data_IF_297939364396
#
_entry.id   IF_297939364396
#
_cell.length_a   1.000
_cell.length_b   1.000
_cell.length_c   1.000
_cell.angle_alpha   90.00
_cell.angle_beta   90.00
_cell.angle_gamma   90.00
#
_symmetry.space_group_name_H-M   'P 1'
#
loop_
_entity.id
_entity.type
_entity.pdbx_description
1 polymer ?
#
# COMPACT_ATOMS: atom_id res chain seq x y z
N UNK A 1 41.22 127.68 -27.30
CA UNK A 1 41.06 126.39 -26.27
C UNK A 1 40.78 125.69 -26.79
N UNK A 2 42.00 124.65 -28.01
CA UNK A 2 43.11 123.56 -27.59
C UNK A 2 42.30 122.64 -26.48
N UNK A 3 42.42 121.30 -26.64
CA UNK A 3 42.91 120.22 -27.41
C UNK A 3 42.90 118.89 -27.04
N UNK A 4 42.58 118.46 -28.08
CA UNK A 4 43.11 116.67 -28.12
C UNK A 4 42.12 115.60 -26.58
N UNK A 5 42.17 114.56 -26.99
CA UNK A 5 41.94 113.36 -28.27
C UNK A 5 41.99 112.00 -27.77
N UNK A 6 41.13 111.38 -28.28
CA UNK A 6 41.09 109.65 -28.13
C UNK A 6 40.85 108.90 -27.08
N UNK A 7 40.94 108.02 -26.81
CA UNK A 7 40.28 106.52 -28.01
C UNK A 7 39.68 105.60 -27.35
N UNK A 8 38.77 105.03 -28.31
CA UNK A 8 38.69 103.77 -29.44
C UNK A 8 38.58 102.22 -29.00
N UNK A 9 37.14 101.66 -29.95
CA UNK A 9 37.43 100.21 -29.93
C UNK A 9 36.65 99.86 -28.79
N UNK A 10 35.08 99.19 -29.37
CA UNK A 10 34.77 98.10 -29.14
C UNK A 10 34.89 97.21 -28.89
N UNK A 11 34.67 95.88 -27.50
CA UNK A 11 34.64 94.83 -27.95
C UNK A 11 33.85 94.75 -26.94
N UNK A 12 32.48 93.59 -27.14
CA UNK A 12 31.68 92.25 -26.60
C UNK A 12 30.82 92.88 -25.48
N UNK A 13 29.29 92.96 -25.81
CA UNK A 13 28.71 91.54 -25.66
C UNK A 13 29.11 91.20 -24.06
N UNK A 14 29.20 91.83 -22.80
CA UNK A 14 28.88 91.28 -21.46
C UNK A 14 27.85 92.08 -21.23
N UNK A 15 27.29 90.49 -20.50
CA UNK A 15 26.44 90.40 -19.42
C UNK A 15 24.61 91.18 -19.88
N UNK A 16 24.23 90.33 -20.63
CA UNK A 16 22.98 89.55 -20.23
C UNK A 16 22.77 89.11 -19.02
N UNK A 17 23.53 89.02 -17.67
CA UNK A 17 23.57 87.85 -16.97
C UNK A 17 23.95 89.29 -15.64
N UNK A 18 22.19 89.60 -15.30
CA UNK A 18 22.25 89.80 -13.80
C UNK A 18 19.89 89.58 -13.60
N UNK A 19 20.00 88.81 -13.08
CA UNK A 19 19.07 88.58 -12.19
C UNK A 19 17.81 88.15 -12.82
N UNK A 20 17.85 86.67 -13.02
CA UNK A 20 17.18 85.27 -13.02
C UNK A 20 17.53 85.03 -11.65
N UNK A 21 17.24 85.97 -10.00
CA UNK A 21 17.08 85.15 -8.97
C UNK A 21 16.16 85.76 -8.53
N UNK A 22 14.78 85.00 -8.70
CA UNK A 22 14.01 84.65 -8.13
C UNK A 22 12.79 83.54 -8.29
N UNK A 23 13.21 82.26 -8.88
CA UNK A 23 12.13 81.32 -9.36
C UNK A 23 13.19 79.53 -8.31
N UNK A 24 12.67 79.68 -7.16
CA UNK A 24 12.27 78.29 -6.65
C UNK A 24 13.53 77.58 -5.94
N UNK A 25 13.83 77.91 -4.87
CA UNK A 25 14.07 77.30 -3.70
C UNK A 25 13.39 76.64 -3.14
N UNK A 26 13.37 75.23 -3.94
CA UNK A 26 12.38 73.71 -2.86
C UNK A 26 12.91 72.95 -4.14
N UNK A 27 14.02 71.98 -4.22
CA UNK A 27 14.29 70.78 -3.99
C UNK A 27 15.93 70.59 -3.73
N UNK A 28 15.73 70.28 -2.76
CA UNK A 28 16.94 69.68 -1.99
C UNK A 28 16.23 68.76 -0.12
N UNK A 29 15.57 67.79 -0.99
CA UNK A 29 15.59 66.64 0.31
C UNK A 29 15.36 65.40 -0.61
N UNK A 30 16.72 64.71 0.19
CA UNK A 30 16.48 63.20 0.06
C UNK A 30 17.11 62.42 -1.28
N UNK A 31 18.05 62.60 -1.83
CA UNK A 31 19.00 61.90 -2.87
C UNK A 31 19.77 60.82 -1.97
N UNK A 32 19.46 60.17 -0.71
CA UNK A 32 20.01 59.24 0.00
C UNK A 32 19.32 58.03 0.20
N UNK A 33 18.32 57.58 -0.54
CA UNK A 33 17.20 56.67 -0.67
C UNK A 33 17.31 56.31 -1.88
N UNK A 34 17.67 56.60 -2.90
CA UNK A 34 18.06 56.39 -4.65
C UNK A 34 18.86 55.00 -4.58
N UNK A 35 20.07 55.05 -3.32
CA UNK A 35 21.48 53.53 -3.53
C UNK A 35 21.11 52.31 -2.75
N UNK A 36 20.19 52.81 -1.45
CA UNK A 36 19.64 51.36 -0.97
C UNK A 36 18.78 50.42 -1.55
N UNK A 37 18.05 51.16 -2.12
CA UNK A 37 16.80 50.33 -2.93
C UNK A 37 17.80 49.51 -3.89
N UNK A 38 18.36 50.13 -4.74
CA UNK A 38 19.05 49.41 -5.67
C UNK A 38 20.21 48.21 -5.64
N UNK A 39 20.58 48.55 -4.22
CA UNK A 39 21.12 47.07 -3.17
C UNK A 39 20.47 46.30 -3.26
N UNK A 40 19.10 46.42 -2.41
CA UNK A 40 18.19 45.34 -2.45
C UNK A 40 17.57 44.36 -3.50
N UNK A 41 17.73 45.28 -4.98
CA UNK A 41 17.25 44.83 -5.97
C UNK A 41 17.95 43.90 -6.63
N UNK A 42 19.20 43.75 -6.57
CA UNK A 42 20.03 42.66 -6.65
C UNK A 42 20.49 41.22 -5.25
N UNK A 43 19.82 42.06 -4.22
CA UNK A 43 20.23 41.53 -3.15
C UNK A 43 19.03 39.62 -2.92
N UNK A 44 18.07 40.20 -3.59
CA UNK A 44 16.70 39.26 -3.47
C UNK A 44 17.48 38.24 -4.25
N UNK A 45 17.36 38.53 -5.43
CA UNK A 45 17.78 37.21 -6.49
C UNK A 45 19.16 36.33 -6.24
N UNK A 46 20.22 37.05 -5.60
CA UNK A 46 21.11 36.52 -4.62
C UNK A 46 20.70 35.26 -3.81
N UNK A 47 19.92 36.02 -3.03
CA UNK A 47 19.68 35.23 -1.69
C UNK A 47 18.82 34.30 -2.19
N UNK A 48 17.89 34.37 -3.27
CA UNK A 48 16.91 33.35 -4.17
C UNK A 48 17.77 32.10 -4.20
N UNK A 49 19.05 32.48 -4.99
CA UNK A 49 20.05 31.56 -5.85
C UNK A 49 20.59 30.84 -4.86
N UNK A 50 21.00 31.66 -3.98
CA UNK A 50 21.65 31.04 -2.65
C UNK A 50 21.50 29.99 -1.77
N UNK A 51 19.42 30.02 -1.21
CA UNK A 51 18.70 29.19 -1.27
C UNK A 51 18.80 27.85 -2.07
N UNK A 52 18.32 27.94 -3.20
CA UNK A 52 18.43 27.32 -4.16
C UNK A 52 19.96 25.84 -4.29
N UNK A 53 20.86 26.88 -4.39
CA UNK A 53 22.40 26.03 -4.10
C UNK A 53 22.53 25.11 -2.59
N UNK A 54 21.73 26.02 -1.37
CA UNK A 54 22.18 25.80 -0.33
C UNK A 54 21.26 24.08 -0.04
N UNK A 55 19.59 24.12 -0.58
CA UNK A 55 19.00 22.77 -1.26
C UNK A 55 19.58 21.78 -2.28
N UNK A 56 20.39 22.15 -3.08
CA UNK A 56 20.83 21.42 -3.92
C UNK A 56 21.92 20.78 -3.09
N UNK A 57 23.00 21.71 -2.25
CA UNK A 57 23.87 20.58 -1.54
C UNK A 57 23.23 19.94 -0.60
N UNK A 58 22.09 20.05 0.20
CA UNK A 58 21.60 19.32 0.46
C UNK A 58 20.87 18.31 0.35
N UNK A 59 21.02 17.44 -1.30
CA UNK A 59 20.64 16.05 -1.27
C UNK A 59 21.70 15.41 -0.65
N UNK A 60 21.45 15.22 0.69
CA UNK A 60 21.39 13.90 1.55
C UNK A 60 20.36 13.02 0.72
N UNK A 61 21.74 12.10 0.23
CA UNK A 61 21.27 10.44 -0.25
C UNK A 61 20.06 10.04 1.40
N UNK A 62 19.32 9.41 0.98
CA UNK A 62 18.32 8.89 2.19
C UNK A 62 17.30 9.85 2.23
N UNK A 63 16.11 9.57 1.67
CA UNK A 63 14.38 9.05 1.97
C UNK A 63 14.52 8.52 1.46
N UNK A 64 13.48 7.22 1.58
CA UNK A 64 12.20 7.35 1.90
C UNK A 64 11.56 6.71 3.37
N UNK A 65 10.39 8.01 3.54
CA UNK A 65 9.40 7.97 4.07
C UNK A 65 8.96 6.80 4.70
N UNK A 66 9.22 6.95 6.13
CA UNK A 66 8.82 6.62 7.65
C UNK A 66 8.38 4.97 7.23
N UNK A 67 9.20 4.06 7.38
CA UNK A 67 8.73 2.94 7.61
C UNK A 67 8.56 2.35 8.95
N UNK A 68 7.37 1.86 8.98
CA UNK A 68 6.96 0.81 10.21
C UNK A 68 7.97 0.36 11.04
N UNK A 69 8.27 0.49 12.67
CA UNK A 69 9.50 -0.03 13.05
C UNK A 69 9.98 -1.71 12.24
N UNK A 70 10.87 -1.57 11.76
CA UNK A 70 11.18 -2.61 11.16
C UNK A 70 12.28 -3.40 12.19
N UNK A 71 11.78 -4.29 12.20
CA UNK A 71 12.95 -4.97 13.65
C UNK A 71 13.99 -5.63 12.55
N UNK A 72 15.09 -5.66 13.69
CA UNK A 72 16.75 -5.80 12.44
C UNK A 72 16.40 -7.28 11.67
N UNK A 73 16.12 -7.24 10.64
CA UNK A 73 16.84 -8.27 9.50
C UNK A 73 18.18 -8.17 9.58
N UNK A 74 18.64 -8.71 10.08
CA UNK A 74 19.73 -9.28 9.96
C UNK A 74 20.43 -9.49 8.82
N UNK A 75 21.90 -8.93 7.91
CA UNK A 75 21.59 -9.86 6.15
C UNK A 75 22.72 -10.65 6.76
N UNK A 76 22.64 -11.52 6.71
CA UNK A 76 23.69 -12.62 6.27
C UNK A 76 22.78 -14.20 6.01
N UNK A 77 23.36 -14.18 5.10
CA UNK A 77 23.62 -15.62 4.14
C UNK A 77 22.45 -15.84 3.03
N UNK A 78 23.13 -16.27 1.88
CA UNK A 78 21.88 -16.69 0.97
C UNK A 78 20.60 -17.57 1.30
N UNK A 79 19.52 -16.95 2.49
CA UNK A 79 18.86 -17.77 2.98
C UNK A 79 17.56 -17.45 2.60
N UNK A 80 17.08 -18.48 2.06
CA UNK A 80 15.74 -18.52 1.55
C UNK A 80 14.90 -17.70 1.69
N UNK A 81 13.79 -16.79 1.42
CA UNK A 81 13.46 -15.71 2.05
C UNK A 81 12.40 -16.57 3.38
N UNK A 82 12.36 -15.94 4.35
CA UNK A 82 11.44 -16.69 5.61
C UNK A 82 10.73 -15.56 5.81
N UNK A 83 9.42 -15.77 5.94
CA UNK A 83 8.23 -14.92 6.62
C UNK A 83 7.97 -15.80 7.88
N UNK A 84 8.29 -15.00 8.62
CA UNK A 84 7.09 -15.21 10.33
C UNK A 84 6.15 -14.86 10.60
N UNK A 85 5.15 -15.59 10.79
CA UNK A 85 3.51 -15.23 11.02
C UNK A 85 2.94 -14.47 9.23
N UNK A 86 3.07 -14.76 8.15
CA UNK A 86 2.67 -14.20 7.21
C UNK A 86 1.30 -13.82 7.46
N UNK A 87 0.95 -12.56 6.94
CA UNK A 87 -0.63 -12.70 6.34
C UNK A 87 -0.70 -12.33 5.08
N UNK A 88 -1.50 -12.84 4.10
CA UNK A 88 -1.61 -12.89 2.48
C UNK A 88 -3.27 -12.03 2.79
N UNK A 89 -3.35 -10.93 1.61
CA UNK A 89 -4.90 -10.58 1.94
C UNK A 89 -4.98 -10.35 0.47
N UNK A 90 -6.11 -10.85 -0.34
CA UNK A 90 -6.76 -10.37 -1.98
C UNK A 90 -8.01 -10.90 -2.19
N UNK A 91 -8.51 -11.05 -3.40
CA UNK A 91 -9.75 -11.07 -3.40
C UNK A 91 -9.90 -11.84 -4.77
N UNK A 92 -11.08 -13.41 -4.68
CA UNK A 92 -11.75 -13.75 -6.06
C UNK A 92 -11.94 -13.22 -7.16
N UNK A 93 -11.85 -13.88 -8.19
CA UNK A 93 -12.27 -13.58 -9.70
C UNK A 93 -13.98 -12.28 -8.95
N UNK A 94 -14.78 -13.08 -7.92
CA UNK A 94 -16.10 -12.52 -7.76
C UNK A 94 -16.04 -11.03 -6.90
N UNK A 95 -14.48 -10.95 -6.27
CA UNK A 95 -14.84 -9.90 -5.65
C UNK A 95 -14.27 -9.82 -3.92
N UNK A 96 -14.41 -11.46 -3.90
CA UNK A 96 -14.87 -12.00 -2.18
C UNK A 96 -13.46 -11.96 -1.81
N UNK A 97 -13.13 -11.35 -0.43
CA UNK A 97 -12.06 -10.88 0.03
C UNK A 97 -11.65 -12.04 0.75
N UNK A 98 -10.46 -12.70 0.76
CA UNK A 98 -9.77 -13.82 1.30
C UNK A 98 -8.07 -13.35 2.12
N UNK A 99 -8.20 -14.21 2.80
CA UNK A 99 -6.65 -14.09 3.94
C UNK A 99 -6.19 -15.71 4.06
N UNK A 100 -5.25 -15.38 3.80
CA UNK A 100 -4.25 -16.85 4.18
C UNK A 100 -2.68 -16.36 5.17
N UNK A 101 -3.12 -16.96 6.08
CA UNK A 101 -2.07 -16.70 7.59
C UNK A 101 -1.21 -17.84 7.81
N UNK A 102 -0.35 -17.91 7.91
CA UNK A 102 0.95 -19.21 8.29
C UNK A 102 1.40 -18.91 9.58
N UNK A 103 2.12 -19.82 10.55
CA UNK A 103 3.37 -19.66 11.73
C UNK A 103 4.29 -19.23 10.60
N UNK A 104 4.61 -19.69 10.08
CA UNK A 104 6.03 -19.50 8.93
C UNK A 104 5.65 -19.49 7.14
N UNK A 105 6.65 -19.07 6.30
CA UNK A 105 6.48 -19.37 4.85
C UNK A 105 7.68 -19.00 4.51
N UNK A 106 8.21 -20.07 4.07
CA UNK A 106 9.47 -20.08 3.16
C UNK A 106 9.32 -20.39 1.74
N UNK A 107 10.24 -19.52 0.90
CA UNK A 107 10.33 -19.39 -0.91
C UNK A 107 10.79 -21.01 -0.88
N UNK A 108 10.19 -21.62 -2.03
CA UNK A 108 10.85 -22.80 -2.67
C UNK A 108 11.65 -23.02 -3.37
N UNK A 109 12.94 -24.07 -3.19
CA UNK A 109 14.03 -23.51 -3.69
C UNK A 109 14.13 -24.09 -5.38
N UNK A 110 13.33 -24.57 -5.49
CA UNK A 110 12.89 -25.33 -6.70
C UNK A 110 11.99 -24.37 -7.80
N UNK A 111 10.92 -23.70 -7.10
CA UNK A 111 10.03 -22.75 -7.52
C UNK A 111 10.19 -21.51 -6.88
N UNK A 112 10.50 -20.32 -7.48
CA UNK A 112 10.43 -18.94 -6.38
C UNK A 112 9.08 -18.38 -6.67
N UNK A 113 8.39 -18.89 -7.17
CA UNK A 113 6.95 -18.59 -7.09
C UNK A 113 6.19 -19.42 -6.14
N UNK A 114 6.68 -19.98 -5.54
CA UNK A 114 6.02 -21.48 -4.70
C UNK A 114 6.23 -20.92 -3.41
N UNK A 115 5.09 -20.57 -2.15
CA UNK A 115 5.16 -20.53 -0.91
C UNK A 115 5.29 -22.01 0.04
N UNK A 116 6.30 -21.88 0.14
CA UNK A 116 5.93 -23.03 0.94
C UNK A 116 5.21 -22.48 2.67
N UNK A 117 3.72 -22.97 3.02
CA UNK A 117 3.32 -22.35 4.20
C UNK A 117 3.34 -23.86 5.31
N UNK A 118 3.90 -23.14 6.83
CA UNK A 118 3.68 -23.87 8.32
C UNK A 118 2.42 -23.81 8.96
N UNK A 119 1.25 -24.85 9.32
CA UNK A 119 0.35 -24.35 9.59
C UNK A 119 -0.76 -23.44 8.92
N UNK A 120 -0.74 -23.27 7.93
CA UNK A 120 -1.45 -22.18 7.20
C UNK A 120 -3.03 -22.39 7.34
N UNK A 121 -3.58 -21.62 7.62
CA UNK A 121 -5.25 -20.57 7.91
C UNK A 121 -5.40 -19.65 7.10
N UNK A 122 -6.48 -20.35 6.71
CA UNK A 122 -7.09 -19.67 5.14
C UNK A 122 -8.88 -19.10 5.81
N UNK A 123 -9.36 -17.72 5.81
CA UNK A 123 -10.22 -17.60 5.77
C UNK A 123 -10.80 -16.72 4.90
N UNK A 124 -12.75 -17.21 4.00
CA UNK A 124 -12.90 -16.61 3.16
C UNK A 124 -13.96 -16.12 3.51
N UNK A 125 -14.79 -14.82 3.49
CA UNK A 125 -15.79 -14.24 3.49
C UNK A 125 -16.83 -14.19 2.43
N UNK A 126 -17.79 -15.25 1.67
CA UNK A 126 -18.52 -15.36 0.63
C UNK A 126 -19.75 -13.97 0.46
N UNK A 127 -20.25 -13.91 -0.73
CA UNK A 127 -21.06 -13.12 -1.22
C UNK A 127 -22.44 -13.33 -0.27
N UNK A 128 -22.82 -14.71 0.19
CA UNK A 128 -24.03 -15.14 0.81
C UNK A 128 -23.54 -14.16 2.37
N UNK A 129 -22.79 -13.64 2.60
CA UNK A 129 -22.10 -13.26 4.13
C UNK A 129 -21.80 -14.40 4.67
N UNK A 130 -21.60 -16.05 4.13
CA UNK A 130 -21.01 -16.85 4.60
C UNK A 130 -19.49 -17.35 4.87
N UNK A 131 -19.34 -17.66 6.21
CA UNK A 131 -17.58 -17.66 6.58
C UNK A 131 -17.08 -19.15 6.48
N UNK A 132 -15.98 -18.92 5.60
CA UNK A 132 -15.34 -20.40 5.70
C UNK A 132 -13.89 -20.28 6.14
N UNK A 133 -13.60 -21.38 7.05
CA UNK A 133 -12.19 -21.12 7.50
C UNK A 133 -11.54 -22.71 6.89
N UNK A 134 -10.70 -22.61 6.82
CA UNK A 134 -9.90 -24.01 6.22
C UNK A 134 -8.74 -23.67 7.09
N UNK A 135 -7.95 -24.86 7.68
CA UNK A 135 -7.11 -24.94 8.21
C UNK A 135 -5.76 -26.37 8.01
N UNK A 136 -4.17 -26.18 7.36
CA UNK A 136 -4.22 -27.60 7.73
C UNK A 136 -2.38 -27.53 8.30
N UNK A 137 -1.84 -28.53 8.21
CA UNK A 137 -0.69 -28.81 9.00
C UNK A 137 0.58 -28.28 7.91
N UNK A 138 0.30 -28.23 6.61
CA UNK A 138 1.31 -27.84 5.96
C UNK A 138 0.54 -27.26 4.57
N UNK A 139 1.42 -25.99 3.54
CA UNK A 139 0.57 -25.62 2.40
C UNK A 139 1.43 -25.37 1.90
N UNK A 140 1.14 -25.36 0.10
CA UNK A 140 1.64 -24.71 -0.57
C UNK A 140 1.06 -23.73 -1.37
N UNK A 141 1.58 -22.52 -1.27
CA UNK A 141 0.47 -21.35 -2.15
C UNK A 141 1.18 -20.38 -3.27
N UNK A 142 0.83 -20.75 -4.32
CA UNK A 142 1.47 -20.14 -5.61
C UNK A 142 1.00 -19.15 -5.75
N UNK A 143 1.69 -17.71 -6.02
CA UNK A 143 0.73 -16.71 -6.40
C UNK A 143 0.58 -15.81 -7.36
N UNK A 144 0.96 -16.17 -8.14
CA UNK A 144 0.55 -15.87 -9.52
C UNK A 144 -0.94 -16.94 -9.97
N UNK A 145 -0.61 -18.26 -9.53
CA UNK A 145 -2.09 -18.83 -10.12
C UNK A 145 -2.87 -18.87 -9.17
N UNK A 146 -2.56 -18.40 -7.88
CA UNK A 146 -3.57 -18.27 -6.82
C UNK A 146 -4.22 -19.78 -6.35
N UNK A 147 -3.23 -20.96 -6.39
CA UNK A 147 -3.31 -21.54 -5.88
C UNK A 147 -2.45 -21.91 -5.18
N UNK A 148 -3.62 -23.10 -3.90
CA UNK A 148 -3.42 -23.43 -2.56
C UNK A 148 -3.94 -25.24 -2.56
N UNK A 149 -2.42 -25.48 -2.51
CA UNK A 149 -2.52 -26.74 -1.85
C UNK A 149 -2.25 -27.47 -0.59
N UNK A 150 -2.96 -28.41 0.12
CA UNK A 150 -2.93 -28.31 1.97
C UNK A 150 -2.87 -29.66 1.89
N UNK A 151 -1.99 -29.65 2.71
CA UNK A 151 -1.05 -31.42 2.95
C UNK A 151 -1.02 -31.60 4.97
N UNK A 152 -1.94 -32.63 5.34
CA UNK A 152 -2.17 -33.22 6.45
C UNK A 152 -3.34 -32.08 7.17
N UNK A 153 -4.29 -33.23 7.75
CA UNK A 153 -5.32 -32.77 8.98
C UNK A 153 -5.96 -31.65 8.02
N UNK A 154 -6.59 -31.31 6.66
CA UNK A 154 -7.09 -30.04 5.95
C UNK A 154 -8.33 -30.66 7.01
N UNK A 155 -8.94 -29.29 7.41
CA UNK A 155 -10.23 -28.91 7.53
C UNK A 155 -10.62 -27.66 7.24
N UNK A 156 -12.03 -27.99 6.97
CA UNK A 156 -12.57 -26.98 6.06
C UNK A 156 -14.41 -26.56 7.20
N UNK A 157 -13.76 -25.38 8.05
CA UNK A 157 -15.21 -25.22 8.73
C UNK A 157 -16.46 -23.95 7.83
N UNK A 158 -17.84 -24.23 8.07
CA UNK A 158 -18.36 -23.14 7.24
C UNK A 158 -18.98 -22.75 8.87
N UNK A 159 -19.86 -21.16 8.90
CA UNK A 159 -20.32 -20.34 9.73
C UNK A 159 -21.33 -20.96 9.96
N UNK A 160 -22.26 -21.91 8.88
CA UNK A 160 -23.27 -22.11 9.82
C UNK A 160 -23.67 -23.57 10.07
N UNK A 161 -22.15 -24.31 10.46
CA UNK A 161 -22.05 -25.51 11.23
C UNK A 161 -21.97 -26.95 10.16
N UNK A 162 -21.12 -26.92 9.10
CA UNK A 162 -20.54 -27.90 8.15
C UNK A 162 -18.96 -27.68 8.47
N UNK A 163 -18.97 -28.94 8.55
CA UNK A 163 -16.98 -29.44 8.84
C UNK A 163 -16.94 -30.03 7.75
N UNK A 164 -15.58 -30.13 6.77
CA UNK A 164 -15.04 -31.33 6.14
C UNK A 164 -13.66 -31.70 6.78
N UNK A 165 -13.26 -32.75 6.51
CA UNK A 165 -12.36 -32.98 7.11
C UNK A 165 -11.59 -34.03 6.17
N UNK A 166 -10.45 -33.92 5.09
CA UNK A 166 -9.41 -34.63 4.64
C UNK A 166 -7.86 -34.65 4.82
N UNK A 167 -7.04 -35.37 3.94
CA UNK A 167 -6.03 -35.89 4.05
C UNK A 167 -5.12 -34.28 3.27
N UNK A 168 -5.47 -34.41 1.82
CA UNK A 168 -4.84 -33.53 0.94
C UNK A 168 -6.75 -32.42 0.43
N UNK A 169 -6.05 -31.40 -0.32
CA UNK A 169 -7.24 -30.62 -0.39
C UNK A 169 -6.19 -29.81 -1.36
N UNK A 170 -7.34 -29.38 -2.77
CA UNK A 170 -6.31 -27.91 -3.79
C UNK A 170 -7.45 -28.18 -3.84
N UNK A 171 -7.38 -26.35 -3.58
CA UNK A 171 -7.99 -24.81 -3.57
C UNK A 171 -7.24 -23.83 -5.16
N UNK A 172 -8.07 -23.88 -6.02
CA UNK A 172 -8.40 -22.63 -6.56
C UNK A 172 -8.87 -21.70 -6.42
N UNK A 173 -8.20 -20.73 -5.67
CA UNK A 173 -8.99 -19.43 -5.16
C UNK A 173 -9.77 -18.15 -6.52
N UNK A 174 -9.03 -18.65 -7.84
CA UNK A 174 -9.01 -17.79 -9.02
C UNK A 174 -11.08 -18.31 -9.19
N UNK A 175 -10.83 -20.08 -9.40
CA UNK A 175 -12.12 -20.36 -10.10
C UNK A 175 -12.90 -20.87 -9.10
N UNK A 176 -12.76 -20.49 -7.63
CA UNK A 176 -13.72 -20.89 -6.62
C UNK A 176 -13.84 -22.78 -6.81
N UNK A 177 -12.99 -23.52 -7.10
CA UNK A 177 -12.53 -24.89 -7.30
C UNK A 177 -11.95 -25.05 -6.14
N UNK A 178 -12.12 -26.64 -5.38
CA UNK A 178 -12.18 -26.99 -4.29
C UNK A 178 -11.69 -28.53 -5.15
N UNK A 179 -10.67 -29.42 -4.77
CA UNK A 179 -10.86 -30.60 -5.04
C UNK A 179 -9.87 -31.60 -3.84
N UNK A 180 -10.27 -32.67 -3.82
CA UNK A 180 -9.44 -33.72 -2.88
C UNK A 180 -9.79 -35.41 -3.84
N UNK A 181 -8.38 -35.90 -3.69
CA UNK A 181 -8.36 -37.04 -4.21
C UNK A 181 -8.35 -38.06 -3.00
N UNK A 182 -8.09 -37.68 -1.82
CA UNK A 182 -8.12 -38.34 -0.58
C UNK A 182 -9.22 -38.71 0.01
N UNK A 183 -9.80 -39.33 1.50
CA UNK A 183 -10.81 -39.97 1.94
C UNK A 183 -11.25 -38.28 2.40
N UNK A 184 -12.40 -37.93 2.49
CA UNK A 184 -13.10 -37.34 2.96
C UNK A 184 -14.57 -37.73 3.95
N UNK A 185 -14.31 -36.83 5.19
CA UNK A 185 -15.87 -37.02 6.12
C UNK A 185 -16.09 -35.40 5.76
N UNK A 186 -17.23 -35.55 6.00
CA UNK A 186 -18.05 -34.21 6.77
C UNK A 186 -19.50 -34.70 7.66
N UNK A 187 -19.06 -33.61 7.94
CA UNK A 187 -20.27 -33.36 9.16
C UNK A 187 -21.19 -32.00 8.77
N UNK A 188 -22.55 -31.95 9.19
CA UNK A 188 -23.38 -31.27 9.00
C UNK A 188 -24.95 -31.32 10.00
N UNK A 189 -24.91 -30.36 10.02
CA UNK A 189 -26.51 -30.17 11.31
C UNK A 189 -27.52 -31.41 10.85
N UNK A 190 -27.59 -32.05 9.79
CA UNK A 190 -28.56 -32.70 8.82
C UNK A 190 -28.36 -34.43 8.42
N UNK A 191 -26.98 -34.03 8.55
CA UNK A 191 -26.21 -35.29 7.74
C UNK A 191 -24.65 -35.28 7.98
N UNK A 192 -24.18 -36.66 8.13
CA UNK A 192 -22.65 -37.25 7.80
C UNK A 192 -22.95 -37.89 6.64
N UNK A 193 -21.21 -37.58 5.74
CA UNK A 193 -20.90 -38.24 4.74
C UNK A 193 -19.21 -38.60 4.69
N UNK A 194 -19.23 -39.98 4.28
CA UNK A 194 -17.83 -40.47 3.85
C UNK A 194 -17.67 -40.64 2.63
N UNK A 195 -16.41 -40.24 2.00
CA UNK A 195 -16.65 -40.25 0.51
C UNK A 195 -14.67 -40.99 0.15
N UNK A 196 -14.43 -40.85 -0.69
CA UNK A 196 -12.71 -41.07 -1.13
C UNK A 196 -12.62 -39.68 -2.17
N UNK A 197 -13.05 -39.08 -2.73
CA UNK A 197 -12.57 -37.61 -2.68
C UNK A 197 -13.74 -37.00 -2.61
N UNK A 198 -13.42 -35.48 -3.03
CA UNK A 198 -14.15 -34.27 -3.35
C UNK A 198 -13.81 -33.27 -4.15
N UNK A 199 -14.90 -32.67 -5.17
CA UNK A 199 -15.09 -31.48 -6.07
C UNK A 199 -16.29 -30.62 -5.64
N UNK A 200 -15.75 -29.38 -5.37
CA UNK A 200 -16.40 -28.64 -5.25
C UNK A 200 -16.19 -27.50 -6.40
N UNK A 201 -17.26 -26.95 -6.45
CA UNK A 201 -17.44 -25.67 -7.49
C UNK A 201 -18.42 -24.62 -6.84
N UNK A 202 -17.57 -23.41 -6.12
CA UNK A 202 -17.85 -22.38 -5.54
C UNK A 202 -18.78 -21.75 -6.34
N UNK A 203 -18.61 -20.96 -7.80
CA UNK A 203 -19.33 -20.20 -8.35
C UNK A 203 -21.12 -20.86 -8.61
N UNK A 204 -21.08 -22.35 -9.05
CA UNK A 204 -22.23 -22.96 -9.40
C UNK A 204 -22.88 -23.67 -7.99
N UNK A 205 -22.17 -23.09 -6.80
CA UNK A 205 -23.02 -24.21 -6.03
C UNK A 205 -22.86 -25.13 -5.45
N UNK A 206 -21.81 -26.24 -6.39
CA UNK A 206 -22.20 -27.77 -6.79
C UNK A 206 -21.24 -28.26 -5.80
N UNK A 207 -21.71 -29.15 -4.73
CA UNK A 207 -20.43 -30.11 -4.14
C UNK A 207 -20.82 -31.61 -4.89
N UNK A 208 -19.58 -32.18 -4.89
CA UNK A 208 -19.65 -33.51 -5.75
C UNK A 208 -18.78 -34.22 -5.17
N UNK A 209 -19.26 -35.36 -4.49
CA UNK A 209 -18.66 -36.10 -3.53
C UNK A 209 -18.09 -37.87 -4.28
N UNK A 210 -17.30 -38.01 -4.86
CA UNK A 210 -16.28 -38.98 -5.45
C UNK A 210 -15.88 -40.29 -4.97
N UNK A 211 -16.19 -41.88 -5.75
CA UNK A 211 -15.61 -42.84 -5.22
C UNK A 211 -16.85 -43.40 -4.44
N UNK A 212 -16.77 -44.47 -3.48
CA UNK A 212 -17.38 -44.91 -2.75
C UNK A 212 -18.25 -43.71 -1.99
N UNK A 213 -19.07 -43.68 -1.32
CA UNK A 213 -19.87 -42.50 -0.79
C UNK A 213 -20.74 -43.06 0.14
N UNK A 214 -20.98 -42.83 1.64
CA UNK A 214 -21.91 -43.25 2.17
C UNK A 214 -22.60 -41.42 3.19
N UNK A 215 -23.76 -41.59 2.98
CA UNK A 215 -24.80 -40.70 3.26
C UNK A 215 -25.29 -41.29 5.03
N UNK A 216 -25.23 -40.29 6.01
CA UNK A 216 -26.00 -40.94 7.04
C UNK A 216 -26.67 -39.70 7.17
N UNK A 217 -28.22 -39.74 7.69
CA UNK A 217 -29.07 -38.45 7.50
C UNK A 217 -29.60 -38.63 9.16
N UNK A 218 -29.00 -37.40 9.88
CA UNK A 218 -29.55 -37.19 11.08
C UNK A 218 -31.25 -36.85 11.09
N UNK A 219 -32.13 -37.50 11.91
CA UNK A 219 -33.89 -37.02 11.79
C UNK A 219 -33.71 -36.20 13.11
N UNK A 220 -34.10 -34.60 12.34
CA UNK A 220 -34.43 -33.40 12.94
C UNK A 220 -35.57 -34.01 14.23
N UNK A 221 -34.91 -33.99 15.42
CA UNK A 221 -35.69 -34.20 16.83
C UNK A 221 -36.53 -32.98 16.70
N UNK A 222 -37.61 -32.89 16.87
CA UNK A 222 -38.29 -31.39 16.78
C UNK A 222 -38.38 -30.71 18.04
N UNK A 223 -37.72 -31.43 19.41
CA UNK A 223 -37.41 -31.10 20.77
C UNK A 223 -36.03 -31.05 21.24
N UNK A 224 -34.75 -30.62 20.39
CA UNK A 224 -33.44 -30.16 20.56
C UNK A 224 -33.42 -28.81 20.81
N UNK A 225 -33.43 -27.97 21.85
CA UNK A 225 -32.91 -27.18 22.35
C UNK A 225 -32.11 -26.52 21.07
N UNK A 226 -32.35 -25.21 20.46
CA UNK A 226 -31.53 -24.66 19.60
C UNK A 226 -30.08 -24.80 20.16
N UNK A 227 -28.76 -24.57 19.87
CA UNK A 227 -27.18 -24.40 20.13
C UNK A 227 -27.58 -23.06 20.57
N UNK A 228 -27.24 -22.81 22.15
CA UNK A 228 -27.03 -21.20 22.78
C UNK A 228 -26.05 -20.78 21.51
N UNK A 229 -26.15 -19.93 21.17
CA UNK A 229 -25.61 -18.89 20.49
C UNK A 229 -24.94 -17.87 21.53
N UNK A 230 -24.12 -17.89 22.15
CA UNK A 230 -22.93 -17.56 23.28
C UNK A 230 -22.40 -16.06 22.72
N UNK A 231 -23.75 -15.55 22.77
CA UNK A 231 -23.12 -13.68 22.53
C UNK A 231 -21.96 -13.81 23.72
N UNK A 232 -20.51 -14.17 23.25
CA UNK A 232 -20.20 -13.25 24.14
C UNK A 232 -19.78 -11.90 24.61
N UNK A 233 -19.93 -11.41 25.43
CA UNK A 233 -19.66 -9.80 26.08
C UNK A 233 -18.68 -8.79 24.93
#
# INVERSE_FOLDING_TARGET
>A
MMVETTPQNDEHIDLLIRSDENIQLNNQKSKRHSNMVRGMRLLLPIAALAVIVVIMAWKSDNNPVTAVPREQISPQTVSQNELINPKFQSQDNSGQPYSITADKATQNAEDMNTLLLQKPVADMTLKSGGEVKVTATNGQYQQEQKGLTLDGNVTVHHNSGYEIQTEKMNVDVTGQIITSDTPVTGHGPQADITATGLNVNGDSKIVIFTGPAKLILHKEDPTAPAPAQDKQP
#
